data_IF_144957744696
#
_entry.id   IF_144957744696
#
_cell.length_a   1.000
_cell.length_b   1.000
_cell.length_c   1.000
_cell.angle_alpha   90.00
_cell.angle_beta   90.00
_cell.angle_gamma   90.00
#
_symmetry.space_group_name_H-M   'P 1'
#
loop_
_entity.id
_entity.type
_entity.pdbx_description
1 polymer ?
#
# COMPACT_ATOMS: atom_id res chain seq x y z
N UNK A 1 -23.64 -11.65 -9.25
CA UNK A 1 -22.39 -11.79 -10.22
C UNK A 1 -21.81 -11.08 -9.56
N UNK A 2 -20.68 -11.65 -8.55
CA UNK A 2 -19.36 -10.61 -8.02
C UNK A 2 -18.64 -10.59 -8.97
N UNK A 3 -18.14 -9.21 -9.26
CA UNK A 3 -16.99 -8.69 -10.04
C UNK A 3 -15.77 -9.18 -9.72
N UNK A 4 -15.28 -9.94 -10.33
CA UNK A 4 -13.70 -10.03 -10.00
C UNK A 4 -12.61 -8.74 -10.11
N UNK A 5 -12.11 -8.18 -9.21
CA UNK A 5 -11.09 -7.20 -9.21
C UNK A 5 -10.25 -7.87 -10.21
N UNK A 6 -9.43 -6.40 -10.70
CA UNK A 6 -8.35 -6.99 -12.30
C UNK A 6 -7.26 -8.00 -10.88
N UNK A 7 -7.03 -9.26 -11.51
CA UNK A 7 -5.38 -9.93 -10.82
C UNK A 7 -4.61 -9.38 -11.14
N UNK A 8 -3.75 -8.53 -10.44
CA UNK A 8 -2.74 -7.92 -10.17
C UNK A 8 -1.30 -8.84 -10.21
N UNK A 9 -0.09 -8.46 -10.67
CA UNK A 9 0.79 -9.81 -11.41
C UNK A 9 1.86 -9.71 -10.28
N UNK A 10 2.21 -8.78 -9.30
CA UNK A 10 3.02 -9.09 -8.25
C UNK A 10 2.74 -9.31 -6.38
N UNK A 11 2.36 -10.52 -5.64
CA UNK A 11 1.80 -10.34 -5.06
C UNK A 11 3.11 -10.79 -4.08
N UNK A 12 3.59 -9.45 -3.41
CA UNK A 12 4.43 -10.13 -2.01
C UNK A 12 4.03 -10.95 -0.78
N UNK A 13 3.58 -12.20 -0.88
CA UNK A 13 2.98 -13.13 0.13
C UNK A 13 3.85 -12.81 1.48
N UNK A 14 3.69 -12.48 2.60
CA UNK A 14 3.94 -12.70 4.08
C UNK A 14 3.25 -13.73 4.98
N UNK A 15 3.44 -14.78 4.50
CA UNK A 15 2.87 -15.98 4.92
C UNK A 15 1.99 -15.61 5.88
N UNK A 16 0.92 -16.33 5.95
CA UNK A 16 0.18 -16.01 7.09
C UNK A 16 0.40 -17.46 8.54
N UNK A 17 -0.26 -16.66 9.65
CA UNK A 17 -0.12 -17.27 10.80
C UNK A 17 -1.73 -16.78 11.64
N UNK A 18 -2.89 -16.89 11.73
CA UNK A 18 -3.82 -16.65 12.49
C UNK A 18 -4.78 -15.53 12.43
N UNK A 19 -6.39 -15.73 12.49
CA UNK A 19 -7.38 -15.80 12.68
C UNK A 19 -7.69 -14.33 12.82
N UNK A 20 -7.10 -13.11 12.64
CA UNK A 20 -7.43 -11.57 12.40
C UNK A 20 -8.71 -10.80 11.40
N UNK A 21 -9.30 -10.44 11.67
CA UNK A 21 -9.93 -9.33 10.53
C UNK A 21 -9.03 -9.35 9.64
N UNK A 22 -9.16 -8.89 8.55
CA UNK A 22 -8.83 -9.16 6.95
C UNK A 22 -9.42 -6.95 6.97
N UNK A 23 -8.43 -6.65 6.37
CA UNK A 23 -8.89 -5.37 6.00
C UNK A 23 -7.30 -4.44 4.54
N UNK A 24 -8.61 -4.65 3.79
CA UNK A 24 -8.10 -4.22 2.10
C UNK A 24 -7.58 -2.80 2.06
N UNK A 25 -6.81 -2.22 2.10
CA UNK A 25 -6.66 -1.02 0.98
C UNK A 25 -5.95 -0.52 -0.13
N UNK A 26 -6.24 0.02 -0.60
CA UNK A 26 -6.11 0.32 -2.33
C UNK A 26 -5.86 1.33 -2.81
N UNK A 27 -4.97 1.79 -3.55
CA UNK A 27 -4.41 3.11 -3.87
C UNK A 27 -4.16 2.61 -5.91
N UNK A 28 -4.30 3.86 -5.96
CA UNK A 28 -4.50 4.02 -7.52
C UNK A 28 -4.63 5.67 -7.97
N UNK A 29 -2.78 5.54 -8.33
CA UNK A 29 -2.38 6.69 -8.87
C UNK A 29 -1.94 6.76 -10.67
N UNK A 30 -2.81 8.50 -10.80
CA UNK A 30 -2.17 8.91 -12.37
C UNK A 30 -2.20 10.02 -12.72
N UNK A 31 -1.32 10.12 -13.89
CA UNK A 31 -0.72 10.85 -14.19
C UNK A 31 -0.49 11.09 -16.19
N UNK A 32 -0.37 12.09 -16.13
CA UNK A 32 -0.93 12.33 -18.26
C UNK A 32 0.20 11.74 -18.71
N UNK A 33 -0.26 10.95 -19.90
CA UNK A 33 0.81 10.01 -20.56
C UNK A 33 1.97 8.95 -19.76
N UNK A 34 1.75 8.78 -18.76
CA UNK A 34 2.16 7.80 -17.77
C UNK A 34 1.46 6.83 -17.50
N UNK A 35 1.78 5.10 -17.23
CA UNK A 35 1.32 4.33 -16.69
C UNK A 35 0.36 4.66 -15.20
N UNK A 36 -0.79 3.82 -15.14
CA UNK A 36 -0.93 4.07 -13.75
C UNK A 36 -0.38 2.95 -13.01
N UNK A 37 -0.61 3.66 -11.83
CA UNK A 37 -0.01 2.97 -10.96
C UNK A 37 -1.29 2.40 -9.40
N UNK A 38 -0.60 1.49 -9.30
CA UNK A 38 -1.57 0.49 -8.53
C UNK A 38 -1.45 -0.19 -7.35
N UNK A 39 -1.66 0.10 -6.37
CA UNK A 39 -1.13 -0.89 -5.33
C UNK A 39 -2.41 -1.19 -4.13
N UNK A 40 -2.28 -2.44 -3.74
CA UNK A 40 -3.14 -2.94 -2.58
C UNK A 40 -2.39 -3.74 -1.26
N UNK A 41 -2.74 -2.83 -0.23
CA UNK A 41 -1.99 -3.64 0.97
C UNK A 41 -3.60 -4.01 1.61
N UNK A 42 -3.02 -5.60 2.39
CA UNK A 42 -4.29 -5.78 2.87
C UNK A 42 -3.14 -6.30 4.21
N UNK A 43 -4.29 -5.94 5.48
CA UNK A 43 -3.72 -5.51 7.27
C UNK A 43 -4.40 -6.59 7.73
N UNK A 44 -3.83 -7.24 8.47
CA UNK A 44 -4.53 -8.32 9.17
C UNK A 44 -4.81 -7.42 10.77
N UNK A 45 -5.81 -7.48 11.06
CA UNK A 45 -6.08 -7.13 12.91
C UNK A 45 -4.88 -7.84 13.54
N UNK A 46 -4.17 -7.70 14.45
CA UNK A 46 -3.61 -8.09 15.74
C UNK A 46 -3.70 -7.53 17.48
N UNK A 47 -4.97 -7.99 17.82
CA UNK A 47 -5.81 -7.29 18.67
C UNK A 47 -5.96 -5.95 18.08
N UNK A 48 -6.90 -5.42 19.75
CA UNK A 48 -7.16 -4.31 19.18
C UNK A 48 -6.68 -3.21 18.62
N UNK A 49 -5.44 -2.85 18.98
CA UNK A 49 -4.65 -1.36 18.54
C UNK A 49 -4.04 -1.73 17.58
N UNK A 50 -3.52 -3.38 16.76
CA UNK A 50 -2.52 -2.97 16.12
C UNK A 50 -2.86 -3.66 14.89
N UNK A 51 -2.43 -3.79 13.56
CA UNK A 51 -2.22 -4.34 12.71
C UNK A 51 -1.35 -4.84 12.07
N UNK A 52 -1.14 -5.93 11.08
CA UNK A 52 0.04 -6.74 10.56
C UNK A 52 -0.07 -6.57 8.75
N UNK A 53 0.80 -5.81 8.51
CA UNK A 53 0.69 -6.38 6.93
C UNK A 53 1.40 -7.71 6.42
N UNK A 54 -0.17 -7.89 5.64
CA UNK A 54 -0.12 -9.67 5.42
C UNK A 54 0.48 -9.81 4.22
N UNK A 55 -0.12 -8.97 3.06
CA UNK A 55 0.07 -8.96 1.75
C UNK A 55 0.52 -7.26 0.98
N UNK A 56 1.46 -7.03 0.27
CA UNK A 56 1.45 -5.67 -0.42
C UNK A 56 1.20 -6.42 -1.77
N UNK A 57 0.75 -6.00 -2.59
CA UNK A 57 0.18 -5.96 -4.00
C UNK A 57 0.03 -5.13 -5.25
N UNK A 58 1.05 -5.10 -6.40
CA UNK A 58 1.07 -3.58 -7.04
C UNK A 58 1.39 -4.26 -8.06
N UNK A 59 0.80 -3.34 -9.18
CA UNK A 59 1.11 -3.65 -10.79
C UNK A 59 2.94 -3.34 -10.79
N UNK A 60 3.04 -3.87 -12.35
CA UNK A 60 4.96 -3.46 -12.93
C UNK A 60 5.11 -1.27 -12.37
N UNK A 61 3.83 -1.36 -12.60
CA UNK A 61 4.48 0.40 -13.08
C UNK A 61 4.95 1.06 -11.31
N UNK A 62 3.78 0.67 -10.66
CA UNK A 62 4.21 0.45 -9.07
C UNK A 62 4.97 0.06 -8.44
N UNK A 63 5.51 -1.38 -8.71
CA UNK A 63 6.36 -2.09 -9.05
C UNK A 63 7.89 -1.40 -8.84
N UNK A 64 8.00 -1.04 -9.94
CA UNK A 64 9.10 -0.46 -10.49
C UNK A 64 9.58 1.15 -9.66
N UNK A 65 8.39 1.83 -9.28
CA UNK A 65 8.01 2.93 -8.66
C UNK A 65 9.14 2.58 -7.29
N UNK A 66 8.16 1.53 -6.61
CA UNK A 66 8.28 1.16 -4.99
C UNK A 66 9.68 0.74 -4.72
N UNK A 67 10.18 -0.03 -5.86
CA UNK A 67 11.68 -0.58 -5.90
C UNK A 67 12.62 0.84 -5.90
N UNK A 68 12.36 1.93 -7.14
CA UNK A 68 13.07 3.31 -7.24
C UNK A 68 13.32 3.81 -5.77
N UNK A 69 11.93 3.43 -4.80
CA UNK A 69 11.55 4.78 -4.11
C UNK A 69 12.19 3.75 -2.68
N UNK A 70 12.78 2.85 -2.75
CA UNK A 70 13.17 1.89 -1.70
C UNK A 70 14.50 2.64 -1.57
N UNK A 71 15.49 3.54 -2.62
CA UNK A 71 16.58 4.02 -2.71
C UNK A 71 16.58 4.86 -1.40
N UNK A 72 15.29 5.86 -0.91
CA UNK A 72 15.10 6.43 -0.11
C UNK A 72 15.15 5.87 1.41
N UNK A 73 15.92 6.54 1.94
CA UNK A 73 16.34 5.71 3.05
C UNK A 73 15.27 5.74 4.18
N UNK A 74 14.18 6.98 4.00
CA UNK A 74 13.24 7.00 5.02
C UNK A 74 12.27 6.04 4.48
N UNK A 75 11.99 5.51 3.43
CA UNK A 75 10.77 4.36 2.85
C UNK A 75 11.58 2.69 3.11
N UNK A 76 12.70 2.91 2.81
CA UNK A 76 13.30 1.40 2.91
C UNK A 76 13.32 1.48 4.45
N UNK A 77 13.78 1.45 5.30
CA UNK A 77 13.55 1.56 7.11
C UNK A 77 12.28 0.83 7.10
N UNK A 78 11.18 1.64 6.72
CA UNK A 78 9.38 1.26 6.69
C UNK A 78 9.22 0.41 5.84
N UNK A 79 9.14 0.46 5.00
CA UNK A 79 9.28 -0.73 4.25
C UNK A 79 9.38 -2.27 4.59
N UNK A 80 10.95 -2.24 4.96
CA UNK A 80 11.23 -3.33 5.79
C UNK A 80 10.67 -3.60 6.72
N UNK A 81 10.59 -2.75 7.47
CA UNK A 81 9.90 -3.06 9.46
C UNK A 81 8.64 -3.43 9.31
N UNK A 82 7.77 -2.93 8.23
CA UNK A 82 6.11 -3.11 8.47
C UNK A 82 5.97 -4.50 7.52
N UNK A 83 6.88 -4.50 5.60
CA UNK A 83 6.02 -5.26 5.23
C UNK A 83 7.26 -6.59 5.06
N UNK A 84 8.33 -6.38 5.11
CA UNK A 84 9.17 -7.93 4.97
C UNK A 84 9.46 -7.80 6.09
N UNK A 85 9.42 -7.46 7.20
CA UNK A 85 9.69 -7.99 8.35
C UNK A 85 8.43 -8.79 9.47
N UNK A 86 7.20 -8.03 8.94
CA UNK A 86 5.74 -8.00 9.60
C UNK A 86 5.77 -7.46 10.78
N UNK A 87 6.62 -6.27 11.32
CA UNK A 87 6.28 -6.05 12.66
C UNK A 87 4.22 -5.20 12.60
N UNK A 88 4.11 -5.05 14.52
CA UNK A 88 3.10 -4.81 14.09
C UNK A 88 3.13 -3.11 13.91
N UNK A 89 1.85 -2.41 13.18
CA UNK A 89 1.48 -1.19 12.75
C UNK A 89 -0.08 -0.83 13.39
N UNK A 90 0.71 0.30 14.87
CA UNK A 90 0.00 0.70 15.15
C UNK A 90 -1.75 1.61 14.76
N UNK A 91 -2.82 1.03 14.74
CA UNK A 91 -4.17 1.54 14.76
C UNK A 91 -4.29 2.91 14.46
N UNK A 92 -4.16 3.23 15.49
CA UNK A 92 -4.20 5.12 15.60
C UNK A 92 -2.87 5.59 14.47
N UNK A 93 -1.43 5.27 14.33
CA UNK A 93 -0.57 5.76 13.20
C UNK A 93 -1.69 5.55 11.88
N UNK A 94 -2.00 4.61 11.16
CA UNK A 94 -2.33 3.91 10.43
C UNK A 94 -3.16 4.72 10.20
N UNK A 95 -4.36 4.82 10.96
CA UNK A 95 -5.20 6.26 10.87
C UNK A 95 -5.09 7.63 10.29
N UNK A 96 -4.28 7.56 10.93
CA UNK A 96 -2.98 9.41 10.91
C UNK A 96 -2.51 9.24 9.79
N UNK A 97 -1.78 8.60 9.39
CA UNK A 97 -0.95 8.46 7.43
C UNK A 97 -2.04 8.17 6.81
N UNK A 98 -3.19 7.37 6.80
CA UNK A 98 -4.40 7.22 5.52
C UNK A 98 -5.36 8.51 5.57
N UNK A 99 -5.58 9.08 7.19
CA UNK A 99 -6.31 10.53 7.11
C UNK A 99 -5.72 11.37 6.34
N UNK A 100 -4.65 11.93 6.88
CA UNK A 100 -3.65 12.89 6.32
C UNK A 100 -3.50 12.56 4.47
N UNK A 101 -3.35 11.39 4.50
CA UNK A 101 -3.56 10.95 2.52
C UNK A 101 -4.99 11.56 2.13
N UNK A 102 -5.78 11.18 2.87
CA UNK A 102 -7.32 11.32 2.36
C UNK A 102 -7.90 12.70 2.23
N UNK A 103 -7.12 13.47 3.38
CA UNK A 103 -7.57 15.20 3.62
C UNK A 103 -6.44 16.03 2.41
N UNK A 104 -5.40 15.54 2.09
CA UNK A 104 -4.28 16.53 1.23
C UNK A 104 -4.53 15.55 -0.11
N UNK A 105 -4.75 14.68 -0.45
CA UNK A 105 -5.22 13.92 -1.71
C UNK A 105 -3.96 14.20 -2.12
N UNK A 106 -3.09 12.98 -2.16
CA UNK A 106 -1.34 12.90 -2.50
C UNK A 106 -1.36 12.91 -4.06
N UNK A 107 -0.97 14.20 -4.37
CA UNK A 107 -0.10 14.55 -5.34
C UNK A 107 1.47 14.52 -5.01
N UNK A 108 1.99 13.74 -6.12
CA UNK A 108 3.66 13.51 -6.26
C UNK A 108 4.08 13.36 -7.54
N UNK A 109 5.22 14.48 -7.76
CA UNK A 109 6.10 14.40 -8.42
C UNK A 109 7.08 13.25 -9.27
N UNK A 110 7.13 12.75 -9.84
CA UNK A 110 7.93 11.71 -10.43
C UNK A 110 7.76 11.51 -12.32
N UNK A 111 9.79 11.44 -12.39
CA UNK A 111 10.41 11.37 -13.53
C UNK A 111 9.47 12.43 -14.76
N UNK A 112 9.33 13.62 -14.16
CA UNK A 112 8.27 15.22 -14.61
C UNK A 112 7.33 15.44 -14.75
N UNK A 113 6.15 13.74 -14.27
CA UNK A 113 5.01 13.82 -14.40
C UNK A 113 4.36 13.91 -12.93
N UNK A 114 3.15 14.28 -13.06
CA UNK A 114 2.41 14.82 -11.51
C UNK A 114 1.52 13.76 -11.41
N UNK A 115 1.68 12.81 -10.55
CA UNK A 115 1.03 11.85 -10.01
C UNK A 115 -0.35 12.73 -9.24
N UNK A 116 -1.72 11.78 -9.23
CA UNK A 116 -2.73 12.03 -8.60
C UNK A 116 -3.06 10.44 -8.15
N UNK A 117 -3.28 10.50 -6.94
CA UNK A 117 -3.76 9.30 -6.23
C UNK A 117 -5.24 9.25 -5.82
N UNK A 118 -5.79 8.33 -5.90
CA UNK A 118 -6.81 8.05 -5.08
C UNK A 118 -6.42 6.99 -4.18
N UNK A 119 -7.20 6.98 -3.12
CA UNK A 119 -7.64 5.84 -2.06
C UNK A 119 -8.82 5.18 -1.72
N UNK A 120 -9.42 4.10 -1.38
CA UNK A 120 -10.02 3.51 -0.77
C UNK A 120 -10.22 1.99 -0.12
N UNK A 121 -11.14 1.76 0.51
CA UNK A 121 -11.36 0.72 1.90
C UNK A 121 -12.30 -0.51 1.09
N UNK A 122 -11.77 -1.58 1.31
CA UNK A 122 -12.34 -2.63 0.32
C UNK A 122 -13.11 -3.12 1.73
#
# INVERSE_FOLDING_TARGET
>A
MAQGGPLLPHAEVARPRSEGPLKVQWLACQAAGQPELRASLTLQGSGPLYYRVVNLDTNDAAHTLLQAGQNAPQVRGLFARYVTQGQLLGRVTLAGLLGTWKLFGLKFDWQGATYRCQMGDG
#
